data_IF_731427861843
#
_entry.id   IF_731427861843
#
_cell.length_a   1.000
_cell.length_b   1.000
_cell.length_c   1.000
_cell.angle_alpha   90.00
_cell.angle_beta   90.00
_cell.angle_gamma   90.00
#
_symmetry.space_group_name_H-M   'P 1'
#
loop_
_entity.id
_entity.type
_entity.pdbx_description
1 polymer ?
#
# COMPACT_ATOMS: atom_id res chain seq x y z
N UNK A 1 27.53 14.92 -35.90
CA UNK A 1 25.77 15.48 -35.05
C UNK A 1 25.64 14.27 -34.76
N UNK A 2 25.76 14.11 -32.95
CA UNK A 2 25.31 12.88 -32.14
C UNK A 2 24.09 12.30 -32.20
N UNK A 3 24.03 11.24 -32.37
CA UNK A 3 22.88 10.63 -32.18
C UNK A 3 22.34 11.16 -30.86
N UNK A 4 21.35 11.65 -30.25
CA UNK A 4 20.50 11.66 -28.71
C UNK A 4 19.81 10.58 -28.60
N UNK A 5 20.61 8.96 -27.98
CA UNK A 5 20.09 8.72 -27.52
C UNK A 5 18.49 9.25 -26.86
N UNK A 6 17.42 8.19 -26.88
CA UNK A 6 16.34 9.08 -26.57
C UNK A 6 16.49 8.51 -24.37
N UNK A 7 16.20 9.17 -23.76
CA UNK A 7 16.06 8.66 -22.21
C UNK A 7 15.83 7.30 -22.28
N UNK A 8 16.37 6.22 -21.89
CA UNK A 8 15.56 5.09 -22.06
C UNK A 8 14.91 4.99 -20.20
N UNK A 9 13.28 5.50 -20.97
CA UNK A 9 12.38 5.15 -20.04
C UNK A 9 12.72 3.62 -19.14
N UNK A 10 13.45 3.96 -18.48
CA UNK A 10 13.55 2.34 -17.71
C UNK A 10 12.50 1.95 -16.85
N UNK A 11 11.74 1.44 -17.50
CA UNK A 11 10.46 0.58 -17.06
C UNK A 11 10.81 -0.46 -16.02
N UNK A 12 10.40 1.03 -14.44
CA UNK A 12 10.57 0.21 -13.35
C UNK A 12 9.82 -0.70 -13.33
N UNK A 13 9.62 -1.51 -13.36
CA UNK A 13 9.35 -3.28 -13.25
C UNK A 13 8.09 -2.90 -11.93
N UNK A 14 6.64 -1.89 -12.44
CA UNK A 14 5.43 -2.53 -11.78
C UNK A 14 5.35 -3.67 -10.87
N UNK A 15 5.25 -3.74 -10.08
CA UNK A 15 4.27 -5.01 -9.16
C UNK A 15 2.61 -4.80 -9.52
N UNK A 16 2.38 -5.93 -9.64
CA UNK A 16 1.07 -6.55 -10.14
C UNK A 16 -0.09 -5.64 -9.09
N UNK A 17 -1.35 -5.29 -9.96
CA UNK A 17 -2.57 -5.02 -8.94
C UNK A 17 -2.86 -6.00 -8.46
N UNK A 18 -3.11 -6.17 -6.48
CA UNK A 18 -3.28 -7.00 -6.05
C UNK A 18 -5.59 -6.82 -5.94
N UNK A 19 -5.90 -8.31 -6.17
CA UNK A 19 -7.39 -8.31 -6.03
C UNK A 19 -7.57 -8.13 -4.52
N UNK A 20 -8.52 -8.24 -3.81
CA UNK A 20 -8.65 -7.85 -2.46
C UNK A 20 -8.37 -9.29 -1.33
N UNK A 21 -8.93 -10.23 -1.97
CA UNK A 21 -8.43 -11.53 -1.09
C UNK A 21 -6.94 -11.74 -1.17
N UNK A 22 -5.93 -11.67 -2.49
CA UNK A 22 -4.62 -11.79 -1.88
C UNK A 22 -4.06 -10.37 -1.44
N UNK A 23 -4.32 -8.27 -1.35
CA UNK A 23 -4.23 -7.99 -0.47
C UNK A 23 -4.45 -8.24 0.82
N UNK A 24 -5.55 -8.98 1.48
CA UNK A 24 -6.12 -9.40 2.56
C UNK A 24 -5.41 -10.76 3.14
N UNK A 25 -5.26 -12.00 2.47
CA UNK A 25 -4.36 -12.50 2.62
C UNK A 25 -3.12 -12.52 2.80
N UNK A 26 -2.48 -11.59 2.39
CA UNK A 26 -0.59 -11.14 2.74
C UNK A 26 -0.71 -10.61 4.11
N UNK A 27 -1.70 -9.47 4.25
CA UNK A 27 -1.85 -8.93 5.14
C UNK A 27 -1.78 -9.71 6.81
N UNK A 28 -3.04 -11.17 6.27
CA UNK A 28 -2.96 -11.96 7.84
C UNK A 28 -1.92 -13.01 7.92
N UNK A 29 -1.48 -13.48 6.67
CA UNK A 29 0.00 -14.04 6.67
C UNK A 29 0.77 -13.46 7.48
N UNK A 30 1.24 -12.60 6.81
CA UNK A 30 2.32 -11.83 7.82
C UNK A 30 1.88 -10.86 9.36
N UNK A 31 0.70 -11.23 10.00
CA UNK A 31 0.15 -10.84 10.91
C UNK A 31 -0.16 -9.32 11.41
N UNK A 32 0.04 -7.99 10.66
CA UNK A 32 -0.32 -6.72 10.40
C UNK A 32 -1.64 -6.06 9.92
N UNK A 33 -2.60 -7.71 10.37
CA UNK A 33 -4.05 -6.91 10.24
C UNK A 33 -4.83 -6.21 11.18
N UNK A 34 -4.17 -6.26 12.06
CA UNK A 34 -4.88 -5.84 13.51
C UNK A 34 -3.97 -4.14 14.16
N UNK A 35 -2.97 -4.06 12.96
CA UNK A 35 -2.24 -2.80 13.45
C UNK A 35 -2.50 -2.05 12.22
N UNK A 36 -3.47 -2.93 10.90
CA UNK A 36 -3.53 -1.96 9.74
C UNK A 36 -4.58 -1.24 9.86
N UNK A 37 -5.71 -1.96 10.70
CA UNK A 37 -7.12 -1.74 11.32
C UNK A 37 -7.04 -0.36 12.40
N UNK A 38 -5.97 -0.77 12.98
CA UNK A 38 -5.41 0.29 14.22
C UNK A 38 -4.92 1.62 13.63
N UNK A 39 -4.39 1.87 12.68
CA UNK A 39 -3.97 2.74 12.36
C UNK A 39 -4.70 3.76 11.11
N UNK A 40 -5.31 2.78 10.60
CA UNK A 40 -7.10 3.46 10.01
C UNK A 40 -7.73 4.10 11.06
N UNK A 41 -8.49 3.30 12.39
CA UNK A 41 -8.79 4.03 12.86
C UNK A 41 -7.96 5.17 13.64
N UNK A 42 -6.84 5.06 13.89
CA UNK A 42 -6.21 6.76 14.40
C UNK A 42 -6.28 7.62 13.54
N UNK A 43 -6.35 7.66 12.14
CA UNK A 43 -6.95 8.51 11.38
C UNK A 43 -8.40 9.28 11.47
N UNK A 44 -9.19 8.54 12.08
CA UNK A 44 -10.38 9.25 12.52
C UNK A 44 -10.75 9.24 13.97
N UNK A 45 -9.78 9.49 14.67
CA UNK A 45 -9.99 9.70 15.99
C UNK A 45 -9.31 11.10 16.46
N UNK A 46 -10.13 12.03 16.84
CA UNK A 46 -9.23 13.68 16.99
C UNK A 46 -8.68 13.49 18.41
N UNK A 47 -8.69 12.83 19.66
CA UNK A 47 -7.08 12.79 19.92
C UNK A 47 -5.93 12.25 19.61
N UNK A 48 -6.20 11.61 18.63
CA UNK A 48 -4.60 10.87 17.68
C UNK A 48 -4.00 12.52 17.08
N UNK A 49 -2.36 11.96 17.17
CA UNK A 49 -1.51 12.92 16.20
C UNK A 49 -1.85 12.54 14.82
N UNK A 50 -2.30 11.28 14.51
CA UNK A 50 -2.42 11.13 12.64
C UNK A 50 -3.51 11.47 12.55
N UNK A 51 -4.54 12.06 13.55
CA UNK A 51 -5.91 12.48 13.08
C UNK A 51 -6.16 13.24 11.67
N UNK A 52 -6.41 12.52 10.65
CA UNK A 52 -6.92 13.01 9.79
C UNK A 52 -8.12 12.39 8.92
N UNK A 53 -9.47 13.09 8.91
CA UNK A 53 -10.52 12.27 8.27
C UNK A 53 -10.53 11.89 7.15
N UNK A 54 -9.95 13.00 6.38
CA UNK A 54 -9.86 12.80 4.67
C UNK A 54 -9.20 11.57 4.62
N UNK A 55 -8.22 11.31 4.65
CA UNK A 55 -7.19 10.28 4.76
C UNK A 55 -8.04 8.89 5.44
N UNK A 56 -8.58 8.95 6.56
CA UNK A 56 -9.33 8.14 6.92
C UNK A 56 -10.69 7.97 5.80
N UNK A 57 -11.27 8.78 5.54
CA UNK A 57 -12.22 8.19 4.40
C UNK A 57 -11.79 7.55 3.42
N UNK A 58 -10.92 7.99 2.63
CA UNK A 58 -9.99 7.23 1.52
C UNK A 58 -9.49 5.90 2.10
N UNK A 59 -8.88 5.73 3.15
CA UNK A 59 -8.30 4.20 3.43
C UNK A 59 -9.24 3.25 3.77
N UNK A 60 -10.15 3.71 4.58
CA UNK A 60 -11.77 3.01 4.77
C UNK A 60 -12.52 2.45 3.51
N UNK A 61 -12.53 3.50 2.53
CA UNK A 61 -12.95 3.20 1.52
C UNK A 61 -12.51 2.31 0.64
N UNK A 62 -11.38 1.95 0.45
CA UNK A 62 -10.50 1.87 -0.35
C UNK A 62 -10.18 -0.05 0.81
N UNK A 63 -9.86 -0.22 2.06
CA UNK A 63 -9.60 -1.28 2.74
C UNK A 63 -11.46 -2.19 2.44
N UNK A 64 -12.50 -1.51 2.17
CA UNK A 64 -13.90 -2.18 1.95
C UNK A 64 -14.45 -2.69 0.70
N UNK A 65 -13.75 -1.21 -0.44
CA UNK A 65 -14.73 -1.53 -1.71
C UNK A 65 -13.62 -1.67 -2.83
N UNK A 66 -12.36 -1.57 -2.68
CA UNK A 66 -11.81 -1.23 -3.36
C UNK A 66 -11.50 -2.59 -4.72
N UNK A 67 -11.88 -2.92 -5.55
CA UNK A 67 -11.51 -3.82 -6.98
C UNK A 67 -9.96 -4.28 -6.83
N UNK A 68 -9.24 -3.75 -6.59
CA UNK A 68 -7.67 -3.81 -6.82
C UNK A 68 -6.69 -2.65 -5.87
N UNK A 69 -5.73 -3.70 -5.41
CA UNK A 69 -5.05 -2.38 -4.53
C UNK A 69 -3.55 -2.68 -5.37
N UNK A 70 -3.00 -1.19 -5.76
CA UNK A 70 -1.99 -1.04 -6.54
C UNK A 70 -0.54 -1.22 -5.53
N UNK A 71 0.82 -1.20 -6.01
CA UNK A 71 1.60 -1.09 -5.23
C UNK A 71 2.14 -0.25 -5.03
N UNK A 72 1.96 1.10 -5.92
CA UNK A 72 2.69 2.18 -5.93
C UNK A 72 1.52 3.43 -5.21
N UNK A 73 0.13 2.71 -4.70
CA UNK A 73 -0.07 3.71 -4.44
C UNK A 73 -0.49 4.43 -3.32
N UNK A 74 -0.08 5.96 -3.17
CA UNK A 74 -0.17 6.46 -1.98
C UNK A 74 -0.37 6.12 -0.19
N UNK A 75 -1.66 5.52 -0.49
CA UNK A 75 -1.87 4.71 0.55
C UNK A 75 -1.48 3.46 1.08
N UNK A 76 -1.05 2.99 0.31
CA UNK A 76 -0.39 1.07 0.38
C UNK A 76 0.86 1.40 1.11
N UNK A 77 1.92 2.94 0.33
CA UNK A 77 3.02 3.96 0.89
C UNK A 77 2.71 3.96 2.47
N UNK A 78 1.70 4.75 2.93
CA UNK A 78 1.41 5.27 4.23
C UNK A 78 1.29 4.09 5.23
N UNK A 79 0.38 3.03 4.78
CA UNK A 79 0.31 1.85 5.35
C UNK A 79 1.85 1.39 6.05
N UNK A 80 2.59 1.19 4.75
CA UNK A 80 4.11 0.10 4.86
C UNK A 80 4.58 1.38 6.37
N UNK A 81 4.32 2.38 5.79
CA UNK A 81 5.13 3.52 7.07
C UNK A 81 4.49 3.36 8.60
N UNK A 82 3.06 3.48 8.42
CA UNK A 82 2.54 3.21 10.02
C UNK A 82 2.69 1.59 10.26
N UNK A 83 2.98 0.65 9.41
CA UNK A 83 3.39 -0.70 9.87
C UNK A 83 4.59 -1.18 10.16
N UNK A 84 5.54 0.16 9.89
CA UNK A 84 7.15 -0.15 9.92
C UNK A 84 7.39 -0.93 9.47
N UNK A 85 7.32 -1.45 7.86
CA UNK A 85 7.85 -2.08 6.90
C UNK A 85 8.97 -1.59 6.23
N UNK A 86 9.73 -2.27 5.72
CA UNK A 86 10.93 -1.24 5.03
C UNK A 86 10.11 -1.48 3.46
N UNK A 87 10.57 -1.51 2.77
CA UNK A 87 9.74 -1.41 0.79
C UNK A 87 10.14 -2.54 0.59
N UNK A 88 11.29 -3.36 0.94
CA UNK A 88 11.55 -4.17 0.28
C UNK A 88 10.82 -5.20 1.16
N UNK A 89 10.09 -5.16 2.41
CA UNK A 89 9.64 -5.97 2.81
C UNK A 89 8.14 -5.91 2.57
N UNK A 90 7.61 -4.91 1.93
CA UNK A 90 6.07 -4.67 1.60
C UNK A 90 6.13 -5.55 -0.11
N UNK A 91 7.67 -5.03 -0.99
CA UNK A 91 7.50 -5.55 -2.26
C UNK A 91 7.36 -7.24 -2.12
N UNK A 92 8.01 -7.69 -1.31
CA UNK A 92 8.38 -9.38 -1.04
C UNK A 92 6.86 -10.08 -0.96
N UNK A 93 6.35 -9.04 0.24
CA UNK A 93 4.77 -9.81 0.54
C UNK A 93 4.13 -9.52 -0.68
N UNK A 94 4.29 -8.61 -1.55
CA UNK A 94 3.03 -8.14 -2.78
C UNK A 94 3.84 -8.82 -3.93
N UNK A 95 4.60 -9.40 -4.12
CA UNK A 95 5.29 -10.44 -4.85
C UNK A 95 4.44 -11.64 -4.47
N UNK A 96 4.63 -12.45 -3.22
CA UNK A 96 4.52 -13.52 -3.01
C UNK A 96 2.74 -13.33 -3.14
N UNK A 97 1.95 -12.48 -3.20
CA UNK A 97 0.41 -13.01 -3.32
C UNK A 97 0.10 -12.59 -4.49
N UNK A 98 0.53 -12.17 -5.39
CA UNK A 98 0.68 -12.25 -7.24
C UNK A 98 0.63 -13.18 -7.42
N UNK A 99 1.51 -14.31 -7.23
CA UNK A 99 2.11 -15.67 -7.51
C UNK A 99 0.94 -16.53 -7.71
#
# INVERSE_FOLDING_TARGET
MGYLREPETIAVPRLPNLEPDQFWFVVRASGHEEELRAWVASLNDPASPDYDPMAWAVASAKLDFAKFFERDHPLVEAAREALGMTPQELDDLWAYASA
#
